data_IF_802480577971
#
_entry.id   IF_802480577971
#
_cell.length_a   1.000
_cell.length_b   1.000
_cell.length_c   1.000
_cell.angle_alpha   90.00
_cell.angle_beta   90.00
_cell.angle_gamma   90.00
#
_symmetry.space_group_name_H-M   'P 1'
#
loop_
_entity.id
_entity.type
_entity.pdbx_description
1 polymer ?
#
# COMPACT_ATOMS: atom_id res chain seq x y z
N UNK A 1 -17.59 -5.80 4.63
CA UNK A 1 -16.83 -4.55 4.14
C UNK A 1 -15.93 -4.07 4.28
N UNK A 2 -15.01 -4.11 4.23
CA UNK A 2 -13.48 -3.65 4.48
C UNK A 2 -13.20 -2.19 4.06
N UNK A 3 -13.26 -1.23 5.06
CA UNK A 3 -12.91 0.22 4.75
C UNK A 3 -11.37 0.55 5.00
N UNK A 4 -10.54 -0.79 4.88
CA UNK A 4 -9.25 -1.30 5.13
C UNK A 4 -8.79 -1.20 3.69
N UNK A 5 -9.21 -1.73 2.71
CA UNK A 5 -9.10 -1.13 1.33
C UNK A 5 -9.56 0.10 0.39
N UNK A 6 -10.24 0.82 1.21
CA UNK A 6 -10.51 2.10 1.02
C UNK A 6 -9.71 3.13 1.37
N UNK A 7 -8.87 2.95 2.27
CA UNK A 7 -7.83 3.83 3.03
C UNK A 7 -6.95 3.47 2.39
N UNK A 8 -6.81 2.46 1.92
CA UNK A 8 -5.41 1.54 1.15
C UNK A 8 -5.56 2.29 0.11
N UNK A 9 -6.60 2.49 -0.64
CA UNK A 9 -6.25 3.12 -2.16
C UNK A 9 -6.44 4.02 -2.52
N UNK A 10 -7.18 4.65 -0.69
CA UNK A 10 -6.90 6.30 -0.83
C UNK A 10 -5.36 6.59 -0.55
N UNK A 11 -4.76 5.82 0.18
CA UNK A 11 -2.91 6.43 0.35
C UNK A 11 -2.18 6.05 -0.72
N UNK A 12 -2.73 4.50 -1.54
CA UNK A 12 -1.86 4.60 -2.87
C UNK A 12 -2.42 5.56 -3.99
N UNK A 13 -3.63 6.61 -4.11
CA UNK A 13 -3.33 7.38 -4.93
C UNK A 13 -2.56 8.47 -4.61
N UNK A 14 -2.47 8.49 -3.29
CA UNK A 14 -1.44 9.75 -2.32
C UNK A 14 0.13 9.30 -2.92
N UNK A 15 0.44 8.05 -2.62
CA UNK A 15 1.76 7.69 -2.46
C UNK A 15 1.77 7.71 -4.16
N UNK A 16 1.38 7.53 -5.42
CA UNK A 16 1.71 7.54 -6.30
C UNK A 16 1.37 8.36 -7.00
N UNK A 17 1.16 10.01 -6.19
CA UNK A 17 0.45 10.80 -7.09
C UNK A 17 1.72 11.49 -8.07
N UNK A 18 3.04 11.66 -7.91
CA UNK A 18 4.10 11.80 -8.84
C UNK A 18 4.79 10.81 -9.31
N UNK A 19 4.80 9.82 -8.59
CA UNK A 19 5.74 8.20 -9.16
C UNK A 19 4.69 7.51 -9.87
N UNK A 20 5.70 6.85 -10.66
CA UNK A 20 5.25 5.52 -11.43
C UNK A 20 5.09 4.63 -10.87
N UNK A 21 6.79 4.35 -9.99
CA UNK A 21 6.47 2.98 -9.63
C UNK A 21 6.90 2.95 -8.15
N UNK A 22 6.78 2.67 -7.39
CA UNK A 22 7.10 2.50 -5.61
C UNK A 22 7.86 1.19 -5.39
N UNK A 23 8.51 1.31 -4.47
CA UNK A 23 9.30 -0.05 -3.97
C UNK A 23 8.83 -0.53 -2.44
N UNK A 24 8.50 -2.27 -2.40
CA UNK A 24 7.75 -1.69 -1.09
C UNK A 24 8.23 -1.71 0.24
N UNK A 25 9.24 -1.00 0.21
CA UNK A 25 10.33 -0.25 1.51
C UNK A 25 9.67 1.42 0.97
N UNK A 26 9.56 1.84 -0.12
CA UNK A 26 9.11 3.43 -0.11
C UNK A 26 7.86 2.90 0.41
N UNK A 27 6.66 2.59 0.37
CA UNK A 27 5.20 2.57 0.54
C UNK A 27 5.05 2.08 1.77
N UNK A 28 6.67 0.91 2.67
CA UNK A 28 6.16 1.14 4.09
C UNK A 28 6.31 2.35 4.85
N UNK A 29 7.31 3.03 4.39
CA UNK A 29 7.84 4.76 4.85
C UNK A 29 6.78 5.50 4.72
N UNK A 30 6.30 5.23 3.66
CA UNK A 30 5.44 6.42 3.08
C UNK A 30 3.62 6.16 3.82
N UNK A 31 3.78 4.82 4.00
CA UNK A 31 2.76 3.92 5.37
C UNK A 31 2.88 4.94 6.89
N UNK A 32 3.85 4.59 6.82
CA UNK A 32 3.95 5.14 8.52
C UNK A 32 3.53 6.67 8.86
N UNK A 33 3.95 7.55 7.37
CA UNK A 33 4.08 8.94 7.47
C UNK A 33 2.68 9.07 7.47
N UNK A 34 1.89 8.17 6.66
CA UNK A 34 0.70 8.59 6.58
C UNK A 34 -0.78 8.25 7.83
N UNK A 35 0.43 7.59 8.51
CA UNK A 35 -0.63 7.01 10.05
C UNK A 35 -1.59 6.31 9.69
N UNK A 36 -1.51 5.00 8.87
CA UNK A 36 -2.42 4.17 8.45
C UNK A 36 -2.77 3.08 9.70
N UNK A 37 -3.93 2.41 9.67
CA UNK A 37 -4.51 1.72 10.50
C UNK A 37 -3.50 0.94 10.66
N UNK A 38 -3.86 -0.10 11.89
CA UNK A 38 -2.43 -1.38 12.08
C UNK A 38 -3.08 -2.32 10.99
N UNK A 39 -4.21 -2.42 10.66
CA UNK A 39 -4.72 -3.79 9.88
C UNK A 39 -3.81 -3.03 7.94
N UNK A 40 -4.05 -2.09 8.08
CA UNK A 40 -3.49 -1.36 6.56
C UNK A 40 -1.90 -1.93 6.44
N UNK A 41 -1.31 -1.38 7.92
CA UNK A 41 0.03 -1.24 7.68
C UNK A 41 0.54 -2.47 7.81
N UNK A 42 -0.05 -3.80 8.23
CA UNK A 42 -0.21 -5.07 8.36
C UNK A 42 0.36 -5.81 6.78
N UNK A 43 -1.01 -5.34 5.89
CA UNK A 43 -1.03 -5.54 4.56
C UNK A 43 0.25 -4.65 3.74
N UNK A 44 0.40 -4.01 4.22
CA UNK A 44 1.91 -3.18 3.43
C UNK A 44 3.20 -3.77 4.18
N UNK A 45 3.16 -4.24 5.23
CA UNK A 45 4.33 -4.92 5.80
C UNK A 45 4.52 -6.47 4.78
N UNK A 46 3.48 -6.85 4.90
CA UNK A 46 3.56 -8.13 3.65
C UNK A 46 3.95 -8.54 2.66
N UNK A 47 3.76 -6.90 2.04
CA UNK A 47 4.20 -7.31 0.38
C UNK A 47 5.42 -7.88 0.39
N UNK A 48 5.61 -8.67 -1.01
CA UNK A 48 7.39 -9.15 -1.00
C UNK A 48 8.10 -7.91 -1.52
N UNK A 49 9.12 -8.02 -1.75
CA UNK A 49 10.31 -7.20 -1.95
C UNK A 49 10.19 -7.12 -3.81
N UNK A 50 10.05 -5.55 -3.64
CA UNK A 50 10.31 -5.76 -5.56
C UNK A 50 9.98 -3.97 -5.50
N UNK A 51 9.86 -3.65 -6.87
CA UNK A 51 8.68 -2.38 -7.02
C UNK A 51 7.32 -2.78 -7.53
N UNK A 52 6.22 -1.67 -7.60
CA UNK A 52 5.01 -2.10 -7.98
C UNK A 52 4.45 -0.21 -8.60
N UNK A 53 4.17 -1.09 -9.60
CA UNK A 53 2.85 0.52 -9.99
C UNK A 53 1.84 0.12 -9.24
N UNK A 54 0.65 1.83 -9.45
CA UNK A 54 -0.34 1.54 -8.46
C UNK A 54 -0.95 0.50 -8.78
N UNK A 55 -1.63 0.50 -10.20
CA UNK A 55 -2.51 -1.07 -9.80
C UNK A 55 -2.11 -1.99 -9.37
N UNK A 56 -1.22 -2.76 -9.63
CA UNK A 56 0.24 -3.57 -9.19
C UNK A 56 0.36 -3.88 -7.25
N UNK A 57 0.67 -2.77 -6.94
CA UNK A 57 0.36 -2.63 -5.32
C UNK A 57 -1.12 -2.58 -5.28
N UNK A 58 -2.36 -2.35 -5.75
CA UNK A 58 -3.17 -2.34 -5.26
C UNK A 58 -3.52 -4.23 -5.32
N UNK A 59 -3.26 -4.63 -6.25
CA UNK A 59 -3.68 -5.83 -6.52
C UNK A 59 -3.18 -7.15 -5.44
N UNK A 60 -2.18 -6.39 -5.19
CA UNK A 60 -0.67 -7.10 -4.33
C UNK A 60 -1.48 -7.03 -2.75
N UNK A 61 -2.06 -5.89 -2.94
CA UNK A 61 -2.55 -5.98 -1.49
C UNK A 61 -4.17 -6.75 -1.11
N UNK A 62 -4.79 -6.56 -1.91
CA UNK A 62 -6.29 -7.50 -2.39
C UNK A 62 -5.78 -9.01 -2.30
N UNK A 63 -4.90 -9.30 -2.74
CA UNK A 63 -4.68 -10.84 -2.69
C UNK A 63 -3.81 -11.42 -1.40
N UNK A 64 -3.55 -10.29 -0.82
CA UNK A 64 -2.52 -10.98 0.64
C UNK A 64 -3.69 -11.48 1.70
N UNK A 65 -3.69 -12.43 2.40
CA UNK A 65 -4.34 -12.59 3.36
C UNK A 65 -3.66 -13.01 5.01
N UNK A 66 -4.01 -11.78 5.18
CA UNK A 66 -3.12 -11.18 6.67
C UNK A 66 -3.96 -10.85 7.85
#
# INVERSE_FOLDING_TARGET
MSDDFRELDAFLDDAFDAQERLSSADLQRRAIAADLPATAMTRIDALPEGEYAQDEAAEALRILEV
#
